data_IF_269859841139
#
_entry.id   IF_269859841139
#
_cell.length_a   1.000
_cell.length_b   1.000
_cell.length_c   1.000
_cell.angle_alpha   90.00
_cell.angle_beta   90.00
_cell.angle_gamma   90.00
#
_symmetry.space_group_name_H-M   'P 1'
#
loop_
_entity.id
_entity.type
_entity.pdbx_description
1 polymer ?
#
# COMPACT_ATOMS: atom_id res chain seq x y z
N UNK A 1 -23.25 -15.51 3.46
CA UNK A 1 -22.16 -14.10 3.72
C UNK A 1 -21.09 -14.96 4.92
N UNK A 2 -19.96 -14.56 4.70
CA UNK A 2 -18.52 -14.77 5.24
C UNK A 2 -18.52 -13.69 6.46
N UNK A 3 -19.27 -13.72 7.99
CA UNK A 3 -18.73 -13.42 9.00
C UNK A 3 -17.22 -13.24 9.53
N UNK A 4 -16.54 -12.77 8.50
CA UNK A 4 -15.20 -12.75 8.41
C UNK A 4 -14.36 -11.59 9.59
N UNK A 5 -14.53 -11.26 10.59
CA UNK A 5 -13.87 -10.19 11.39
C UNK A 5 -14.97 -9.06 11.83
N UNK A 6 -16.32 -9.72 11.56
CA UNK A 6 -17.15 -9.02 10.99
C UNK A 6 -16.71 -7.47 12.69
N UNK A 7 -16.96 -8.09 13.58
CA UNK A 7 -16.67 -7.03 15.16
C UNK A 7 -15.37 -5.59 14.87
N UNK A 8 -14.55 -6.17 14.39
CA UNK A 8 -13.06 -5.73 13.84
C UNK A 8 -13.77 -4.35 12.81
N UNK A 9 -14.30 -4.98 11.88
CA UNK A 9 -14.67 -3.72 10.72
C UNK A 9 -15.52 -2.94 11.04
N UNK A 10 -17.14 -3.80 11.85
CA UNK A 10 -17.92 -2.77 12.24
C UNK A 10 -17.28 -1.83 13.53
N UNK A 11 -16.06 -2.23 14.33
CA UNK A 11 -15.13 -1.51 15.77
C UNK A 11 -14.51 -0.16 14.20
N UNK A 12 -14.02 -0.86 13.67
CA UNK A 12 -12.86 -0.02 12.54
C UNK A 12 -13.74 1.18 12.07
N UNK A 13 -15.32 1.18 11.49
CA UNK A 13 -16.03 1.99 10.65
C UNK A 13 -16.34 3.07 11.54
N UNK A 14 -17.04 2.27 12.63
CA UNK A 14 -17.55 3.52 13.85
C UNK A 14 -16.71 4.24 14.19
N UNK A 15 -15.33 4.16 14.51
CA UNK A 15 -13.89 4.81 14.98
C UNK A 15 -13.71 5.59 14.20
N UNK A 16 -13.61 5.56 12.57
CA UNK A 16 -13.20 5.71 11.74
C UNK A 16 -14.23 7.00 11.04
N UNK A 17 -15.78 7.03 11.20
CA UNK A 17 -16.37 8.02 10.69
C UNK A 17 -17.64 8.21 12.18
N UNK A 18 -17.50 8.63 12.72
CA UNK A 18 -17.88 9.11 14.49
C UNK A 18 -19.11 10.00 13.71
N UNK A 19 -19.39 10.83 12.98
CA UNK A 19 -20.40 11.59 12.38
C UNK A 19 -21.58 10.69 11.27
N UNK A 20 -20.89 9.26 11.14
CA UNK A 20 -22.63 8.69 10.62
C UNK A 20 -23.10 7.79 11.42
N UNK A 21 -24.32 7.76 10.83
CA UNK A 21 -25.08 6.75 12.15
C UNK A 21 -24.91 5.66 11.84
N UNK A 22 -25.46 4.99 12.63
CA UNK A 22 -24.94 3.07 12.29
C UNK A 22 -25.86 2.26 11.13
N UNK A 23 -26.82 2.80 10.74
CA UNK A 23 -27.32 2.72 9.04
C UNK A 23 -26.62 2.99 8.43
N UNK A 24 -26.18 4.12 8.44
CA UNK A 24 -24.70 4.28 7.34
C UNK A 24 -23.88 3.61 7.28
N UNK A 25 -23.18 3.10 8.35
CA UNK A 25 -22.17 2.53 9.14
C UNK A 25 -22.23 1.43 8.51
N UNK A 26 -23.23 0.67 9.07
CA UNK A 26 -24.21 -0.42 8.41
C UNK A 26 -23.68 -0.92 6.68
N UNK A 27 -24.10 0.31 5.93
CA UNK A 27 -24.50 0.37 4.40
C UNK A 27 -22.88 0.32 4.12
N UNK A 28 -22.11 1.26 4.48
CA UNK A 28 -20.60 0.66 3.96
C UNK A 28 -20.21 -0.65 4.77
N UNK A 29 -20.49 -1.06 5.36
CA UNK A 29 -19.86 -2.40 6.06
C UNK A 29 -20.34 -3.33 4.98
N UNK A 30 -21.87 -3.19 4.55
CA UNK A 30 -22.36 -4.60 3.18
C UNK A 30 -21.61 -3.93 2.01
N UNK A 31 -21.37 -2.69 1.83
CA UNK A 31 -20.36 -2.86 0.40
C UNK A 31 -18.89 -3.05 0.41
N UNK A 32 -18.19 -2.98 1.42
CA UNK A 32 -17.09 -3.46 1.91
C UNK A 32 -17.33 -5.23 2.12
N UNK A 33 -18.02 -5.98 2.42
CA UNK A 33 -17.92 -7.25 2.27
C UNK A 33 -18.25 -7.80 0.97
N UNK A 34 -18.96 -6.96 0.41
CA UNK A 34 -19.65 -7.19 -1.20
C UNK A 34 -18.03 -7.41 -2.19
N UNK A 35 -17.48 -5.82 -2.10
CA UNK A 35 -15.93 -5.53 -2.23
C UNK A 35 -15.07 -7.08 -1.66
N UNK A 36 -15.06 -6.93 -0.94
CA UNK A 36 -13.99 -7.80 0.00
C UNK A 36 -14.51 -9.76 -1.13
N UNK A 37 -14.93 -9.93 -1.10
CA UNK A 37 -15.75 -10.84 -1.77
C UNK A 37 -15.78 -11.44 -3.30
N UNK A 38 -15.40 -9.81 -4.51
CA UNK A 38 -15.01 -9.50 -4.92
C UNK A 38 -13.57 -9.99 -5.39
N UNK A 39 -12.78 -9.07 -4.48
CA UNK A 39 -11.40 -9.04 -4.48
C UNK A 39 -10.50 -10.16 -3.97
N UNK A 40 -11.23 -11.43 -3.14
CA UNK A 40 -11.13 -12.91 -3.56
C UNK A 40 -11.18 -13.25 -4.60
N UNK A 41 -12.77 -13.17 -5.62
CA UNK A 41 -12.67 -13.83 -6.62
C UNK A 41 -11.79 -13.06 -7.86
N UNK A 42 -11.46 -12.19 -7.65
CA UNK A 42 -9.80 -11.19 -8.75
C UNK A 42 -8.87 -11.90 -8.28
N UNK A 43 -8.74 -11.99 -6.67
CA UNK A 43 -7.49 -12.56 -7.17
C UNK A 43 -7.29 -14.29 -7.69
N UNK A 44 -7.83 -15.11 -7.50
CA UNK A 44 -8.16 -16.29 -7.73
C UNK A 44 -8.31 -16.51 -9.27
N UNK A 45 -8.46 -15.27 -9.89
CA UNK A 45 -8.76 -15.09 -11.36
C UNK A 45 -7.55 -14.75 -11.72
N UNK A 46 -6.70 -14.37 -11.18
CA UNK A 46 -4.78 -14.25 -11.82
C UNK A 46 -4.51 -15.77 -12.15
N UNK A 47 -4.81 -16.20 -11.94
CA UNK A 47 -4.38 -17.63 -12.36
C UNK A 47 -4.71 -18.17 -13.32
N UNK A 48 -5.65 -17.11 -14.16
CA UNK A 48 -6.11 -17.95 -15.32
C UNK A 48 -6.22 -16.50 -16.15
N UNK A 49 -6.08 -15.22 -15.83
CA UNK A 49 -6.24 -13.76 -16.08
C UNK A 49 -5.49 -13.89 -17.73
N UNK A 50 -5.47 -13.70 -19.12
CA UNK A 50 -4.83 -13.52 -19.92
C UNK A 50 -3.73 -11.49 -19.23
N UNK A 51 -2.96 -11.81 -19.97
CA UNK A 51 -2.28 -10.45 -20.15
C UNK A 51 -3.19 -9.28 -20.64
N UNK A 52 -3.54 -9.33 -21.97
CA UNK A 52 -4.33 -8.58 -22.43
C UNK A 52 -5.83 -8.87 -21.55
N UNK A 53 -6.57 -9.75 -20.83
CA UNK A 53 -7.63 -9.07 -20.05
C UNK A 53 -7.41 -8.19 -18.61
N UNK A 54 -6.30 -8.62 -18.47
CA UNK A 54 -5.87 -7.75 -17.31
C UNK A 54 -5.17 -6.37 -17.28
N UNK A 55 -4.67 -6.52 -18.87
CA UNK A 55 -4.36 -4.64 -18.89
C UNK A 55 -6.30 -4.14 -19.51
N UNK A 56 -6.83 -4.79 -19.67
CA UNK A 56 -8.42 -4.41 -19.89
C UNK A 56 -8.99 -3.73 -18.57
N UNK A 57 -8.61 -4.26 -17.31
CA UNK A 57 -9.39 -3.64 -16.04
C UNK A 57 -8.56 -3.24 -15.16
N UNK A 58 -7.19 -3.50 -15.56
CA UNK A 58 -6.45 -2.50 -14.49
C UNK A 58 -5.29 -1.97 -15.26
N UNK A 59 -5.52 -0.41 -15.23
CA UNK A 59 -5.18 0.87 -15.96
C UNK A 59 -4.14 1.71 -15.31
N UNK A 60 -3.09 2.27 -15.93
CA UNK A 60 -2.75 3.46 -15.14
C UNK A 60 -2.23 4.85 -16.20
N UNK A 61 -2.47 5.27 -15.55
CA UNK A 61 -1.59 6.73 -15.53
C UNK A 61 -0.52 7.62 -15.14
N UNK A 62 0.21 8.30 -16.03
CA UNK A 62 1.39 8.76 -14.54
C UNK A 62 2.48 8.19 -14.84
N UNK A 63 2.53 6.74 -15.40
CA UNK A 63 3.83 5.86 -15.72
C UNK A 63 5.05 6.92 -16.81
N UNK A 64 4.56 7.62 -17.46
CA UNK A 64 5.45 7.92 -17.98
C UNK A 64 6.03 9.38 -17.59
N UNK A 65 5.54 10.23 -16.58
CA UNK A 65 5.79 11.29 -15.89
C UNK A 65 6.77 10.86 -14.93
N UNK A 66 6.84 9.49 -14.25
CA UNK A 66 7.61 8.58 -13.73
C UNK A 66 8.72 8.77 -14.17
N UNK A 67 8.70 7.87 -15.22
CA UNK A 67 9.96 7.59 -16.17
C UNK A 67 10.95 8.57 -16.57
N UNK A 68 10.17 9.45 -17.18
CA UNK A 68 10.75 10.87 -17.39
C UNK A 68 11.51 11.37 -16.28
N UNK A 69 10.95 11.66 -15.17
CA UNK A 69 11.04 12.31 -14.51
C UNK A 69 12.12 11.75 -13.88
N UNK A 70 12.40 10.48 -13.79
CA UNK A 70 13.35 9.36 -13.17
C UNK A 70 14.75 9.80 -14.34
N UNK A 71 14.74 9.34 -15.46
CA UNK A 71 15.51 9.97 -17.03
C UNK A 71 16.79 11.43 -16.47
N UNK A 72 15.50 12.24 -16.33
CA UNK A 72 15.45 13.65 -16.62
C UNK A 72 16.67 14.12 -15.08
N UNK A 73 16.34 13.67 -14.25
CA UNK A 73 16.88 13.87 -12.35
C UNK A 73 17.69 12.81 -12.29
N UNK A 74 18.49 12.05 -13.40
CA UNK A 74 19.54 10.98 -13.30
C UNK A 74 19.28 10.20 -11.65
N UNK A 75 18.24 9.82 -11.89
CA UNK A 75 17.41 9.00 -10.57
C UNK A 75 17.26 7.22 -10.86
N UNK A 76 18.06 6.45 -10.15
CA UNK A 76 17.52 4.84 -10.15
C UNK A 76 16.18 4.57 -9.39
N UNK A 77 15.42 5.38 -8.23
CA UNK A 77 14.74 4.48 -8.03
C UNK A 77 13.53 5.42 -7.77
N UNK A 78 12.33 5.05 -7.66
CA UNK A 78 11.32 5.43 -7.34
C UNK A 78 10.06 4.86 -6.50
N UNK A 79 10.00 5.15 -5.47
CA UNK A 79 9.11 4.35 -4.46
C UNK A 79 7.76 5.12 -4.49
N UNK A 80 6.74 4.21 -4.29
CA UNK A 80 5.29 4.18 -4.81
C UNK A 80 4.63 4.00 -3.35
N UNK A 81 3.43 4.86 -2.59
CA UNK A 81 3.53 4.66 -1.21
C UNK A 81 2.14 4.14 -2.00
N UNK A 82 1.03 3.41 -1.74
CA UNK A 82 -0.08 2.95 -1.67
C UNK A 82 -0.61 2.24 -0.28
N UNK A 83 -1.87 1.93 -0.46
CA UNK A 83 -2.48 1.47 0.42
C UNK A 83 -3.24 -0.03 0.12
N UNK A 84 -3.77 -1.09 1.01
CA UNK A 84 -4.77 -1.85 0.75
C UNK A 84 -6.18 -1.53 0.59
N UNK A 85 -6.46 -1.19 -0.98
CA UNK A 85 -7.13 -0.53 -1.19
C UNK A 85 -7.20 -0.78 -2.54
N UNK A 86 -8.69 -0.87 -2.47
CA UNK A 86 -9.26 -1.52 -4.24
C UNK A 86 -8.68 -3.18 -4.36
N UNK A 87 -8.04 -2.97 -5.74
CA UNK A 87 -7.50 -4.20 -6.17
C UNK A 87 -6.35 -4.24 -6.24
N UNK A 88 -5.37 -4.34 -4.70
CA UNK A 88 -3.38 -4.36 -5.13
C UNK A 88 -2.96 -5.01 -5.11
N UNK A 89 -3.52 -6.19 -5.16
CA UNK A 89 -2.60 -7.79 -6.23
C UNK A 89 -2.03 -7.37 -7.46
N UNK A 90 -3.69 -6.02 -8.29
CA UNK A 90 -3.09 -6.49 -9.73
C UNK A 90 -2.68 -4.79 -10.35
N UNK A 91 -2.15 -3.76 -8.78
CA UNK A 91 -0.81 -3.24 -9.14
C UNK A 91 0.38 -3.71 -10.05
N UNK A 92 0.59 -5.32 -9.45
CA UNK A 92 1.28 -5.51 -9.71
C UNK A 92 1.88 -5.98 -11.44
N UNK A 93 0.61 -5.63 -11.64
CA UNK A 93 0.60 -5.59 -13.37
C UNK A 93 1.04 -4.28 -14.20
N UNK A 94 1.91 -3.35 -13.52
CA UNK A 94 2.15 -2.67 -13.40
C UNK A 94 3.56 -2.86 -14.53
N UNK A 95 4.42 -3.95 -14.34
CA UNK A 95 5.49 -4.23 -14.71
C UNK A 95 4.99 -4.30 -16.77
N UNK A 96 3.71 -4.51 -16.94
CA UNK A 96 3.29 -4.69 -18.56
C UNK A 96 3.31 -3.47 -18.93
N UNK A 97 3.36 -2.03 -18.29
CA UNK A 97 3.45 -0.69 -18.65
C UNK A 97 4.05 -0.07 -18.63
N UNK A 98 5.08 -0.46 -18.10
CA UNK A 98 6.98 0.45 -17.64
C UNK A 98 7.93 -0.07 -18.92
N UNK A 99 8.39 0.56 -19.35
CA UNK A 99 9.43 0.01 -20.36
C UNK A 99 10.14 -1.13 -19.82
N UNK A 100 10.90 -1.36 -20.82
CA UNK A 100 11.67 -2.90 -20.96
C UNK A 100 12.88 -3.01 -19.52
N UNK A 101 13.39 -1.57 -19.18
CA UNK A 101 14.78 -1.33 -19.08
C UNK A 101 14.43 -0.86 -17.29
N UNK A 102 13.17 -0.80 -17.03
CA UNK A 102 12.69 -0.58 -15.70
C UNK A 102 12.55 -2.00 -15.07
N UNK A 103 13.06 -1.78 -14.04
CA UNK A 103 12.59 -2.88 -13.03
C UNK A 103 11.43 -2.77 -12.45
N UNK A 104 10.20 -3.23 -12.15
CA UNK A 104 8.89 -3.26 -11.23
C UNK A 104 9.34 -3.95 -9.74
N UNK A 105 9.09 -3.39 -8.78
CA UNK A 105 9.44 -4.32 -7.19
C UNK A 105 8.45 -4.05 -6.58
N UNK A 106 7.81 -4.68 -5.52
CA UNK A 106 7.13 -4.30 -4.35
C UNK A 106 7.53 -5.07 -3.12
N UNK A 107 7.22 -4.21 -2.25
CA UNK A 107 7.71 -5.18 -0.86
C UNK A 107 6.51 -5.77 -0.09
N UNK A 108 7.27 -7.55 0.05
CA UNK A 108 6.43 -8.30 0.77
C UNK A 108 6.35 -8.65 1.91
N UNK A 109 5.86 -9.14 3.08
CA UNK A 109 5.72 -9.89 4.54
C UNK A 109 5.91 -11.67 3.87
N UNK A 110 6.48 -12.28 3.41
CA UNK A 110 6.30 -13.67 3.81
C UNK A 110 5.27 -14.14 4.70
N UNK A 111 4.62 -14.83 4.22
CA UNK A 111 3.21 -15.69 5.04
C UNK A 111 4.30 -16.77 5.82
N UNK A 112 3.09 -17.08 7.00
CA UNK A 112 3.53 -18.08 7.47
C UNK A 112 3.55 -19.22 7.41
N UNK A 113 2.55 -20.23 5.90
CA UNK A 113 2.23 -21.39 5.65
C UNK A 113 3.09 -20.84 3.69
N UNK A 114 4.14 -21.54 4.01
CA UNK A 114 5.13 -21.59 3.21
C UNK A 114 4.44 -21.81 1.19
N UNK A 115 3.39 -23.17 1.48
CA UNK A 115 2.45 -23.10 0.12
C UNK A 115 1.88 -21.82 -0.20
N UNK A 116 1.10 -20.94 0.81
CA UNK A 116 0.40 -20.19 0.13
C UNK A 116 1.28 -19.07 -0.27
N UNK A 117 2.56 -18.72 0.31
CA UNK A 117 3.29 -17.70 0.05
C UNK A 117 4.20 -17.70 -1.20
N UNK A 118 4.07 -19.19 -1.65
CA UNK A 118 4.84 -19.70 -2.72
C UNK A 118 4.06 -19.40 -3.72
N UNK A 119 2.38 -19.48 -3.82
CA UNK A 119 1.41 -19.59 -4.68
C UNK A 119 1.58 -17.93 -5.14
N UNK A 120 1.40 -17.46 -3.58
CA UNK A 120 1.43 -15.96 -4.42
C UNK A 120 2.61 -15.29 -4.58
N UNK A 121 3.75 -15.58 -4.53
CA UNK A 121 5.16 -15.46 -4.59
C UNK A 121 4.74 -15.42 -6.89
N UNK A 122 4.19 -16.88 -7.01
CA UNK A 122 4.18 -16.91 -8.36
C UNK A 122 3.10 -16.45 -8.92
N UNK A 123 2.33 -15.71 -8.61
CA UNK A 123 0.78 -15.14 -8.89
C UNK A 123 1.66 -13.70 -9.44
N UNK A 124 2.21 -12.93 -8.40
CA UNK A 124 2.99 -11.81 -8.63
C UNK A 124 4.04 -11.86 -9.14
N UNK A 125 4.96 -12.60 -9.06
CA UNK A 125 6.08 -12.88 -10.30
C UNK A 125 5.91 -13.26 -12.24
N UNK A 126 4.52 -13.77 -12.76
CA UNK A 126 4.17 -13.83 -13.60
C UNK A 126 3.99 -12.31 -14.71
N UNK A 127 4.08 -11.35 -13.61
CA UNK A 127 3.94 -10.04 -14.48
C UNK A 127 5.52 -9.59 -14.59
N UNK A 128 6.49 -10.54 -14.59
CA UNK A 128 7.73 -9.77 -14.89
C UNK A 128 8.24 -8.95 -13.35
N UNK A 129 7.28 -8.30 -12.68
CA UNK A 129 8.40 -7.41 -11.10
C UNK A 129 8.93 -8.80 -10.34
N UNK A 130 9.27 -7.77 -9.35
CA UNK A 130 10.23 -8.49 -8.51
C UNK A 130 9.66 -8.48 -7.24
N UNK A 131 9.21 -9.72 -6.50
CA UNK A 131 8.95 -9.21 -4.91
C UNK A 131 10.34 -9.51 -3.93
N UNK A 132 10.34 -8.23 -3.16
CA UNK A 132 11.15 -8.30 -2.09
C UNK A 132 11.06 -8.14 -0.72
N UNK A 133 11.50 -9.58 -0.03
CA UNK A 133 11.05 -9.76 1.46
C UNK A 133 11.52 -8.52 2.23
N UNK A 134 10.30 -8.17 3.06
CA UNK A 134 11.03 -6.76 3.76
C UNK A 134 12.15 -7.04 4.57
N UNK A 135 12.60 -8.33 5.30
CA UNK A 135 13.54 -8.12 6.02
C UNK A 135 15.16 -7.98 4.90
N UNK A 136 14.88 -8.10 3.38
CA UNK A 136 16.24 -7.85 3.04
C UNK A 136 16.05 -6.41 2.00
N UNK A 137 14.69 -5.72 2.41
CA UNK A 137 14.86 -4.77 1.49
C UNK A 137 15.93 -3.92 1.36
N UNK A 138 16.18 -3.33 2.58
CA UNK A 138 17.36 -2.09 2.71
C UNK A 138 18.61 -2.76 1.93
N UNK A 139 19.13 -4.14 1.78
CA UNK A 139 19.97 -4.86 1.25
C UNK A 139 19.81 -4.76 -0.39
N UNK A 140 18.63 -5.39 -0.95
CA UNK A 140 18.29 -5.34 -2.07
C UNK A 140 18.22 -3.79 -2.72
N UNK A 141 17.61 -3.12 -2.19
CA UNK A 141 17.73 -1.53 -2.80
C UNK A 141 19.03 -1.10 -3.21
N UNK A 142 19.90 -1.26 -2.09
CA UNK A 142 21.63 -1.34 -2.32
C UNK A 142 22.04 -1.69 -3.46
N UNK A 143 21.72 -2.60 -3.79
CA UNK A 143 21.94 -3.85 -5.34
C UNK A 143 21.03 -3.29 -6.48
N UNK A 144 20.30 -2.53 -6.20
CA UNK A 144 20.01 -1.86 -7.12
C UNK A 144 20.28 -1.09 -7.70
N UNK A 145 20.85 -0.13 -6.32
CA UNK A 145 21.32 1.44 -6.79
C UNK A 145 22.40 1.20 -7.17
N UNK A 146 23.37 0.33 -6.73
CA UNK A 146 24.77 -0.10 -7.49
C UNK A 146 24.67 -0.66 -8.56
N UNK A 147 24.10 -1.17 -8.98
CA UNK A 147 23.61 -1.21 -10.59
C UNK A 147 23.06 -0.53 -11.14
N UNK A 148 22.71 0.66 -11.17
CA UNK A 148 22.09 1.62 -11.95
C UNK A 148 20.71 1.38 -12.42
N UNK A 149 19.77 0.22 -11.52
CA UNK A 149 18.99 -0.60 -11.86
C UNK A 149 17.85 0.63 -11.54
N UNK A 150 17.33 1.13 -12.96
CA UNK A 150 16.07 1.99 -12.60
C UNK A 150 14.86 1.69 -12.58
N UNK A 151 14.45 1.55 -11.21
CA UNK A 151 13.44 0.64 -10.67
C UNK A 151 12.33 1.22 -9.46
N UNK A 152 10.97 1.00 -10.02
CA UNK A 152 9.59 1.31 -9.35
C UNK A 152 9.24 0.37 -8.38
N UNK A 153 9.60 0.79 -6.86
CA UNK A 153 8.58 -0.26 -5.64
C UNK A 153 7.94 0.45 -5.12
N UNK A 154 7.06 -0.89 -5.29
CA UNK A 154 5.58 -0.38 -4.45
C UNK A 154 5.82 -0.37 -2.92
N UNK A 155 5.36 0.15 -1.87
CA UNK A 155 5.16 0.38 -0.25
C UNK A 155 3.72 0.05 -0.45
N UNK A 156 3.51 -0.98 0.28
CA UNK A 156 1.87 -0.96 1.14
C UNK A 156 2.10 -0.51 2.55
N UNK A 157 1.62 0.37 2.39
CA UNK A 157 2.40 0.78 3.90
C UNK A 157 1.08 1.16 5.50
N UNK A 158 -0.14 1.20 4.84
CA UNK A 158 -1.03 1.27 5.99
C UNK A 158 -1.35 0.53 6.89
N UNK A 159 -0.95 -0.91 7.39
CA UNK A 159 -1.17 -2.01 7.74
C UNK A 159 0.13 -1.33 9.64
N UNK A 160 -0.12 -1.82 10.29
CA UNK A 160 0.18 -1.83 11.67
C UNK A 160 1.46 -1.91 11.73
N UNK A 161 2.79 -1.50 12.34
CA UNK A 161 3.83 -1.89 12.41
C UNK A 161 3.96 -2.96 13.91
N UNK A 162 4.89 -3.40 14.31
CA UNK A 162 5.09 -4.34 15.48
C UNK A 162 5.74 -2.97 16.77
N UNK A 163 5.47 -3.10 17.81
CA UNK A 163 6.10 -2.08 19.05
C UNK A 163 7.69 -2.23 19.06
N UNK A 164 8.30 -3.01 18.37
CA UNK A 164 9.47 -2.29 18.48
C UNK A 164 9.96 -1.98 17.01
N UNK A 165 8.77 -1.45 16.42
CA UNK A 165 9.09 -1.02 14.76
C UNK A 165 8.36 0.49 14.94
N UNK A 166 7.55 0.95 15.76
CA UNK A 166 6.68 2.19 16.26
C UNK A 166 7.45 3.24 16.50
N UNK A 167 7.70 4.12 15.13
CA UNK A 167 8.58 5.57 15.94
C UNK A 167 7.92 6.73 15.64
N UNK A 168 6.28 6.76 15.00
CA UNK A 168 5.55 7.75 14.89
C UNK A 168 4.41 7.34 14.85
N UNK A 169 3.57 8.66 15.31
CA UNK A 169 1.89 8.21 15.32
C UNK A 169 1.69 9.43 14.18
N UNK A 170 0.53 9.31 13.56
CA UNK A 170 0.11 10.24 13.11
C UNK A 170 -1.62 10.37 12.88
N UNK A 171 -2.65 11.45 12.88
CA UNK A 171 -3.72 11.51 13.10
C UNK A 171 -4.12 10.69 11.52
N UNK A 172 -5.08 9.81 11.92
CA UNK A 172 -5.24 9.06 10.83
C UNK A 172 -7.01 8.38 10.91
N UNK A 173 -7.91 9.44 10.36
CA UNK A 173 -9.16 8.51 10.12
C UNK A 173 -9.72 9.09 11.90
N UNK A 174 -9.73 10.22 12.51
CA UNK A 174 -10.00 11.01 13.66
C UNK A 174 -8.91 10.15 14.76
N UNK A 175 -8.04 9.48 14.32
CA UNK A 175 -7.48 8.80 15.45
C UNK A 175 -5.78 8.84 15.65
N UNK A 176 -5.29 8.76 16.57
CA UNK A 176 -3.69 9.01 16.46
C UNK A 176 -3.30 7.69 16.05
N UNK A 177 -2.34 6.89 14.94
CA UNK A 177 -1.90 6.06 14.24
C UNK A 177 -0.65 5.47 13.96
N UNK A 178 -0.27 4.53 14.52
CA UNK A 178 1.12 4.12 14.48
C UNK A 178 0.98 3.59 12.77
N UNK A 179 2.30 3.97 12.48
CA UNK A 179 2.68 4.21 11.07
C UNK A 179 4.26 3.80 10.70
N UNK A 180 4.30 3.03 9.44
CA UNK A 180 5.65 2.49 9.00
C UNK A 180 6.03 3.72 8.52
N UNK A 181 7.31 3.87 9.14
CA UNK A 181 8.15 5.59 8.82
C UNK A 181 9.41 4.78 7.85
N UNK A 182 9.72 3.40 7.96
CA UNK A 182 11.02 3.00 6.92
C UNK A 182 10.82 3.39 5.53
N UNK A 183 9.93 3.75 4.84
CA UNK A 183 9.80 4.13 3.58
C UNK A 183 10.08 4.75 3.29
N UNK A 184 9.81 6.59 4.41
CA UNK A 184 10.37 7.43 4.04
C UNK A 184 11.94 7.55 4.11
N UNK A 185 12.18 6.85 5.67
CA UNK A 185 13.63 6.77 5.72
C UNK A 185 14.65 6.40 4.34
N UNK A 186 14.41 5.50 4.02
CA UNK A 186 14.91 4.67 3.09
C UNK A 186 14.80 6.03 1.71
N UNK A 187 13.74 6.10 1.44
CA UNK A 187 13.22 7.30 0.11
C UNK A 187 14.67 8.24 0.71
N UNK A 188 14.76 8.87 1.32
CA UNK A 188 15.43 10.20 1.88
C UNK A 188 17.11 9.83 1.64
N UNK A 189 17.00 8.70 2.64
CA UNK A 189 18.53 7.94 2.01
C UNK A 189 19.18 7.83 0.98
N UNK A 190 18.44 6.96 0.12
CA UNK A 190 18.97 6.60 -1.36
C UNK A 190 18.89 7.70 -2.14
N UNK A 191 18.03 8.72 -1.54
CA UNK A 191 17.29 10.15 -2.99
C UNK A 191 16.55 9.43 -4.21
N UNK A 192 15.33 8.47 -3.56
CA UNK A 192 14.40 8.26 -4.56
C UNK A 192 13.42 9.11 -4.52
N UNK A 193 12.59 9.37 -5.99
CA UNK A 193 11.49 10.10 -6.31
C UNK A 193 10.20 9.48 -5.52
N UNK A 194 9.51 10.00 -4.34
CA UNK A 194 8.16 9.79 -4.33
C UNK A 194 6.78 9.63 -4.79
N UNK A 195 6.01 8.96 -5.19
CA UNK A 195 4.93 8.89 -5.98
C UNK A 195 3.80 8.32 -4.88
N UNK A 196 2.66 8.56 -4.80
CA UNK A 196 1.47 7.73 -4.20
C UNK A 196 0.36 7.17 -5.79
N UNK A 197 -0.20 5.89 -5.22
CA UNK A 197 -0.47 5.43 -6.25
C UNK A 197 -2.58 5.39 -5.43
N UNK A 198 -2.65 6.41 -6.36
CA UNK A 198 -4.59 6.72 -6.14
C UNK A 198 -5.59 5.66 -6.89
N UNK A 199 -5.88 4.89 -6.54
CA UNK A 199 -6.66 4.07 -6.84
C UNK A 199 -8.40 3.95 -6.65
N UNK A 200 -9.23 4.15 -7.75
CA UNK A 200 -10.18 4.09 -8.21
C UNK A 200 -10.93 2.32 -8.95
N UNK A 201 -12.07 2.44 -8.53
CA UNK A 201 -13.02 1.17 -9.11
C UNK A 201 -14.13 1.69 -9.81
N UNK A 202 -13.42 2.36 -11.38
CA UNK A 202 -15.04 3.01 -12.06
C UNK A 202 -15.98 2.35 -12.67
N UNK A 203 -15.67 0.64 -12.45
CA UNK A 203 -16.68 -0.41 -11.90
C UNK A 203 -16.37 -1.77 -11.34
N UNK A 204 -17.46 -2.69 -11.33
CA UNK A 204 -17.08 -3.88 -10.67
C UNK A 204 -16.09 -4.66 -11.57
N UNK A 205 -14.75 -4.98 -11.01
CA UNK A 205 -14.13 -5.98 -11.73
C UNK A 205 -13.59 -5.12 -12.55
N UNK A 206 -13.38 -3.72 -12.63
CA UNK A 206 -12.62 -2.74 -13.22
C UNK A 206 -11.32 -1.80 -12.67
N UNK A 207 -10.39 -1.60 -12.46
CA UNK A 207 -9.74 -0.47 -11.68
C UNK A 207 -8.88 0.43 -12.28
N UNK A 208 -8.43 1.61 -12.02
CA UNK A 208 -7.58 2.68 -12.50
C UNK A 208 -6.41 3.52 -11.28
N UNK A 209 -5.36 3.14 -11.47
CA UNK A 209 -4.34 3.75 -11.33
C UNK A 209 -3.68 5.34 -11.19
N UNK A 210 -3.74 6.27 -10.44
CA UNK A 210 -3.27 7.23 -10.93
C UNK A 210 -2.09 7.63 -10.21
N UNK A 211 -1.19 7.57 -10.77
CA UNK A 211 0.56 8.06 -9.67
C UNK A 211 0.41 9.41 -9.72
N UNK A 212 0.21 10.16 -8.56
CA UNK A 212 0.65 11.47 -8.30
C UNK A 212 2.35 11.63 -7.64
N UNK A 213 2.57 12.37 -7.74
CA UNK A 213 3.84 13.17 -7.03
C UNK A 213 3.33 13.33 -5.69
N UNK A 214 4.19 12.71 -4.65
CA UNK A 214 3.47 12.99 -3.35
C UNK A 214 4.36 13.95 -3.02
N UNK A 215 5.53 14.22 -2.98
CA UNK A 215 6.91 15.07 -2.33
C UNK A 215 7.32 15.41 -3.58
N UNK A 216 8.03 17.18 -3.37
CA UNK A 216 8.98 17.78 -4.31
C UNK A 216 10.38 17.31 -4.18
N UNK A 217 10.59 17.72 -2.55
CA UNK A 217 11.78 17.51 -2.41
C UNK A 217 12.08 16.65 -1.26
N UNK A 218 12.02 14.46 -1.10
CA UNK A 218 12.29 14.40 0.07
C UNK A 218 12.85 15.15 0.88
N UNK A 219 14.23 15.10 0.74
CA UNK A 219 15.59 15.31 1.22
C UNK A 219 15.34 17.05 2.06
N UNK A 220 14.74 17.57 1.60
CA UNK A 220 13.91 18.87 2.32
C UNK A 220 13.44 18.84 3.67
N UNK A 221 12.46 17.57 3.53
CA UNK A 221 11.33 17.72 4.54
C UNK A 221 11.82 17.41 5.61
N UNK A 222 10.72 17.59 7.02
CA UNK A 222 11.63 17.28 8.43
C UNK A 222 10.75 15.88 8.45
N UNK A 223 11.48 15.00 9.52
CA UNK A 223 11.29 13.84 9.39
C UNK A 223 9.47 13.69 10.04
N UNK A 224 8.65 12.36 9.02
CA UNK A 224 7.68 11.80 9.04
C UNK A 224 6.82 12.49 8.35
N UNK A 225 7.34 13.63 7.88
CA UNK A 225 6.53 14.43 6.61
C UNK A 225 5.42 13.38 5.55
N UNK A 226 6.70 13.16 4.95
CA UNK A 226 6.11 12.14 4.12
C UNK A 226 5.02 10.94 4.03
N UNK A 227 5.28 10.32 5.50
CA UNK A 227 4.53 9.55 5.86
C UNK A 227 3.07 10.06 6.23
N UNK A 228 3.00 11.15 7.29
CA UNK A 228 2.17 11.57 7.35
C UNK A 228 1.54 12.44 5.84
N UNK A 229 1.82 13.14 4.92
CA UNK A 229 1.31 13.36 3.29
C UNK A 229 0.67 12.15 2.76
N UNK A 230 1.72 10.74 3.01
CA UNK A 230 1.14 9.13 2.58
C UNK A 230 -0.32 9.12 3.12
N UNK A 231 -0.26 9.27 4.41
CA UNK A 231 -1.74 8.91 5.57
C UNK A 231 -2.75 10.14 4.87
N UNK A 232 -2.73 11.27 4.95
CA UNK A 232 -3.96 12.19 4.87
C UNK A 232 -4.51 11.46 3.00
N UNK A 233 -3.30 11.69 2.19
CA UNK A 233 -3.52 10.76 0.98
C UNK A 233 -4.62 9.71 0.94
N UNK A 234 -3.75 8.99 1.59
CA UNK A 234 -5.01 7.74 2.01
C UNK A 234 -6.62 7.52 2.67
N UNK A 235 -6.23 8.50 3.74
CA UNK A 235 -7.32 8.94 4.22
C UNK A 235 -8.36 9.86 3.25
N UNK A 236 -8.10 10.37 2.75
CA UNK A 236 -8.60 11.42 1.19
C UNK A 236 -9.72 10.48 0.23
N UNK A 237 -8.67 9.28 0.02
CA UNK A 237 -9.31 8.47 -0.91
C UNK A 237 -10.00 7.36 -0.15
N UNK A 238 -10.07 6.76 1.00
CA UNK A 238 -10.68 6.45 1.94
C UNK A 238 -11.86 7.14 2.06
N UNK A 239 -12.12 8.04 2.40
CA UNK A 239 -13.52 9.20 2.77
C UNK A 239 -14.16 9.05 1.40
N UNK A 240 -13.62 9.14 0.32
CA UNK A 240 -14.19 9.19 -1.29
C UNK A 240 -15.00 7.79 -1.73
N UNK A 241 -14.74 6.70 -0.94
CA UNK A 241 -14.98 5.67 -1.24
C UNK A 241 -14.50 4.58 -0.37
N UNK A 242 -15.35 4.51 1.01
CA UNK A 242 -15.14 4.00 2.32
C UNK A 242 -14.83 2.41 2.09
N UNK A 243 -15.86 1.67 1.09
CA UNK A 243 -15.68 -0.06 1.19
C UNK A 243 -14.53 -0.26 0.34
N UNK A 244 -13.77 0.21 -0.18
CA UNK A 244 -12.57 -0.12 -1.05
C UNK A 244 -11.32 -0.55 0.13
N UNK A 245 -11.82 0.27 1.20
CA UNK A 245 -10.30 -0.36 2.00
C UNK A 245 -10.05 -1.61 2.97
N UNK A 246 -9.41 -1.83 3.35
CA UNK A 246 -9.28 -3.53 4.24
C UNK A 246 -9.87 -3.25 5.50
N UNK A 247 -10.88 -3.27 5.39
CA UNK A 247 -11.43 -2.91 7.11
C UNK A 247 -11.35 -3.93 8.00
N UNK A 248 -10.86 -5.36 7.30
CA UNK A 248 -10.48 -6.12 8.42
C UNK A 248 -9.04 -6.28 8.98
N UNK A 249 -8.86 -5.43 8.92
CA UNK A 249 -7.37 -5.81 9.45
C UNK A 249 -7.79 -4.51 11.02
N UNK A 250 -6.94 -5.24 12.04
CA UNK A 250 -7.16 -4.64 13.29
C UNK A 250 -6.41 -3.54 13.64
N UNK A 251 -6.52 -2.50 13.15
CA UNK A 251 -5.47 -1.00 12.30
C UNK A 251 -5.21 -0.52 13.81
N UNK A 252 -5.98 -0.28 14.78
CA UNK A 252 -5.84 0.40 15.63
C UNK A 252 -6.09 -0.29 17.16
N UNK A 253 -5.18 -1.80 16.94
CA UNK A 253 -4.95 -2.49 18.32
C UNK A 253 -3.81 -2.26 18.52
N UNK A 254 -2.73 -1.45 18.47
CA UNK A 254 -1.70 -0.39 19.38
C UNK A 254 -1.96 1.01 19.31
N UNK A 255 -2.24 1.57 20.55
CA UNK A 255 -2.89 2.68 20.93
C UNK A 255 -1.37 3.09 21.02
N UNK A 256 -1.20 4.48 20.46
CA UNK A 256 -0.17 5.40 21.58
C UNK A 256 -0.21 5.71 22.99
N UNK A 257 -1.48 5.25 23.71
CA UNK A 257 -1.09 5.23 25.46
C UNK A 257 -0.44 4.26 25.71
N UNK A 258 -1.04 3.04 25.27
CA UNK A 258 -0.33 1.66 25.80
C UNK A 258 0.99 2.05 24.90
N UNK A 259 1.21 2.03 23.71
CA UNK A 259 2.91 2.54 23.29
C UNK A 259 3.73 3.45 24.44
N UNK A 260 3.25 4.36 25.03
CA UNK A 260 3.96 5.63 25.50
C UNK A 260 3.97 4.96 27.38
N UNK A 261 2.66 4.09 27.82
CA UNK A 261 3.05 3.02 28.98
C UNK A 261 4.09 2.28 29.07
N UNK A 262 4.24 1.28 27.72
CA UNK A 262 5.04 0.13 27.39
C UNK A 262 6.47 0.95 27.33
N UNK A 263 6.57 1.93 26.86
CA UNK A 263 8.08 2.53 26.62
C UNK A 263 8.91 2.75 27.96
N UNK A 264 7.33 3.34 29.43
CA UNK A 264 7.74 3.85 30.69
C UNK A 264 8.24 3.10 31.31
N UNK A 265 7.57 1.54 31.47
CA UNK A 265 7.73 0.31 31.81
C UNK A 265 8.94 -0.85 31.34
N UNK A 266 9.64 -0.32 30.19
CA UNK A 266 11.01 -1.12 29.62
C UNK A 266 10.49 -2.09 28.95
N UNK A 267 9.05 -2.25 28.29
CA UNK A 267 8.61 -3.46 27.96
C UNK A 267 8.68 -3.22 26.25
N UNK A 268 9.27 -4.41 25.99
CA UNK A 268 9.51 -4.51 24.38
C UNK A 268 8.51 -4.94 24.03
#
# INVERSE_FOLDING_TARGET
CIRYRRHIVRKNLIGSFPEKDLKEIIGIEKKFYQFFCDYVVETIKLFTISKKQLMNRMTFEGIDVITSEMEKNDKDLCFVYLGHYGNWEWIASLAYWTPDDFLCAQIYHPLRNKAFDKLFLNLRNQFGGECIPMKVTLRRILELKKARQKTIIGFISDQLPKWSSIHHFTPFLHRETATFTGTEQMGKKFGAIIYYAEVTRPKRGYYHCTFKKLVENPSALPDFEITDNYASRLEEMIQKTPYLWLWSHDRWKRTKEEYERRQREGIK
#
